data_IF_625344943084
#
_entry.id   IF_625344943084
#
_cell.length_a   1.000
_cell.length_b   1.000
_cell.length_c   1.000
_cell.angle_alpha   90.00
_cell.angle_beta   90.00
_cell.angle_gamma   90.00
#
_symmetry.space_group_name_H-M   'P 1'
#
loop_
_entity.id
_entity.type
_entity.pdbx_description
1 polymer ?
#
# COMPACT_ATOMS: atom_id res chain seq x y z
N UNK A 1 15.63 30.44 -30.11
CA UNK A 1 15.75 28.98 -29.96
C UNK A 1 15.00 28.09 -31.01
N UNK A 2 15.99 27.22 -31.46
CA UNK A 2 15.78 26.25 -32.45
C UNK A 2 14.44 25.81 -32.53
N UNK A 3 13.36 25.71 -33.57
CA UNK A 3 12.11 25.17 -33.67
C UNK A 3 12.82 23.34 -33.39
N UNK A 4 13.68 23.26 -34.60
CA UNK A 4 14.03 21.37 -34.35
C UNK A 4 14.85 21.21 -32.76
N UNK A 5 15.58 22.12 -31.87
CA UNK A 5 15.54 22.17 -30.80
C UNK A 5 14.17 21.39 -29.47
N UNK A 6 13.44 22.47 -29.86
CA UNK A 6 12.36 22.97 -28.88
C UNK A 6 11.60 21.01 -29.37
N UNK A 7 10.83 20.71 -30.84
CA UNK A 7 10.23 19.13 -30.88
C UNK A 7 11.37 18.34 -30.54
N UNK A 8 12.62 18.23 -30.49
CA UNK A 8 13.43 17.14 -29.78
C UNK A 8 13.01 16.78 -28.44
N UNK A 9 13.15 17.68 -27.29
CA UNK A 9 12.80 18.16 -25.98
C UNK A 9 11.31 18.07 -25.77
N UNK A 10 10.25 18.33 -26.38
CA UNK A 10 9.04 18.00 -26.58
C UNK A 10 8.79 16.08 -26.89
N UNK A 11 9.24 15.48 -27.77
CA UNK A 11 9.38 13.92 -27.72
C UNK A 11 10.21 13.63 -26.70
N UNK A 12 11.12 14.25 -26.13
CA UNK A 12 12.07 13.42 -25.28
C UNK A 12 10.98 13.47 -23.66
N UNK A 13 10.73 14.26 -23.67
CA UNK A 13 9.36 14.16 -22.19
C UNK A 13 8.64 13.61 -22.67
N UNK A 14 7.66 13.49 -23.31
CA UNK A 14 6.62 12.82 -23.80
C UNK A 14 7.16 11.37 -23.75
N UNK A 15 8.14 10.73 -24.10
CA UNK A 15 8.82 9.40 -24.28
C UNK A 15 9.22 8.72 -22.73
N UNK A 16 10.03 10.11 -22.01
CA UNK A 16 10.27 9.59 -20.63
C UNK A 16 9.72 9.86 -19.42
N UNK A 17 8.45 10.46 -20.01
CA UNK A 17 7.14 10.26 -18.68
C UNK A 17 6.62 9.17 -18.50
N UNK A 18 6.73 9.06 -16.94
CA UNK A 18 6.48 7.47 -16.53
C UNK A 18 5.14 7.89 -15.66
N UNK A 19 3.68 7.49 -16.07
CA UNK A 19 3.14 7.44 -15.35
C UNK A 19 3.10 7.32 -13.57
N UNK A 20 2.94 8.21 -13.05
CA UNK A 20 3.03 8.22 -11.65
C UNK A 20 1.92 6.80 -11.06
N UNK A 21 2.41 6.00 -10.95
CA UNK A 21 1.58 5.20 -10.13
C UNK A 21 1.84 5.14 -8.78
N UNK A 22 0.52 4.77 -8.41
CA UNK A 22 0.20 4.82 -6.31
C UNK A 22 1.54 3.54 -6.04
N UNK A 23 1.91 4.51 -4.88
CA UNK A 23 2.71 3.54 -4.31
C UNK A 23 2.14 2.57 -3.19
N UNK A 24 1.93 1.43 -2.90
CA UNK A 24 1.49 0.55 -1.86
C UNK A 24 3.08 -0.45 -1.24
N UNK A 25 3.82 -0.42 -1.48
CA UNK A 25 5.28 -1.08 -0.92
C UNK A 25 5.44 -0.63 0.61
N UNK A 26 6.08 0.95 0.26
CA UNK A 26 6.11 1.84 1.22
C UNK A 26 5.46 2.61 2.23
N UNK A 27 4.79 2.17 2.85
CA UNK A 27 3.72 2.47 3.71
C UNK A 27 4.16 2.94 5.07
N UNK A 28 5.60 2.94 5.69
CA UNK A 28 6.23 2.90 6.91
C UNK A 28 5.92 1.83 7.98
N UNK A 29 6.43 1.82 8.83
CA UNK A 29 6.57 0.63 9.99
C UNK A 29 5.77 1.34 11.12
N UNK A 30 5.68 0.83 11.78
CA UNK A 30 5.08 1.02 13.30
C UNK A 30 5.36 -0.32 14.42
N UNK A 31 5.08 -0.16 15.69
CA UNK A 31 4.84 -1.25 16.54
C UNK A 31 2.70 -1.19 17.02
N UNK A 32 2.53 -2.18 16.70
CA UNK A 32 1.55 -2.36 17.39
C UNK A 32 1.23 -4.08 18.20
N UNK A 33 1.58 -4.11 19.63
CA UNK A 33 1.61 -5.59 19.98
C UNK A 33 -0.40 -6.14 19.80
N UNK A 34 0.20 -7.18 19.51
CA UNK A 34 -1.30 -7.98 19.30
C UNK A 34 -0.58 -9.57 20.00
N UNK A 35 -2.02 -10.07 20.31
CA UNK A 35 -1.86 -12.07 20.14
C UNK A 35 -0.93 -12.69 18.95
N UNK A 36 -0.87 -11.78 17.75
CA UNK A 36 -0.17 -12.58 17.04
C UNK A 36 1.68 -12.28 16.60
N UNK A 37 1.87 -12.92 16.00
CA UNK A 37 3.31 -13.05 15.22
C UNK A 37 3.29 -13.33 14.32
N UNK A 38 4.52 -13.40 13.52
CA UNK A 38 4.78 -14.00 12.34
C UNK A 38 4.61 -12.78 11.20
N UNK A 39 3.97 -13.80 10.16
CA UNK A 39 3.38 -13.60 8.77
C UNK A 39 1.54 -12.61 9.72
N UNK A 40 1.12 -13.51 10.27
CA UNK A 40 -0.41 -12.64 10.48
C UNK A 40 -0.17 -11.76 11.41
N UNK A 41 0.72 -11.01 12.03
CA UNK A 41 0.63 -9.63 12.39
C UNK A 41 1.58 -8.69 11.36
N UNK A 42 2.16 -9.36 10.56
CA UNK A 42 2.75 -8.31 9.40
C UNK A 42 1.70 -7.98 8.70
N UNK A 43 0.62 -8.88 8.15
CA UNK A 43 -0.24 -8.52 7.53
C UNK A 43 -1.11 -7.66 8.16
N UNK A 44 -1.44 -7.51 9.46
CA UNK A 44 -2.28 -6.17 10.69
C UNK A 44 -1.33 -5.47 10.13
N UNK A 45 0.00 -5.63 10.73
CA UNK A 45 0.72 -4.33 10.74
C UNK A 45 0.52 -3.14 9.31
N UNK A 46 0.35 -4.18 8.54
CA UNK A 46 0.26 -3.13 7.02
C UNK A 46 -0.75 -3.51 6.83
N UNK A 47 -1.93 -4.57 7.21
CA UNK A 47 -3.38 -3.67 6.75
C UNK A 47 -3.24 -2.06 7.28
N UNK A 48 -3.30 -1.98 8.64
CA UNK A 48 -3.19 -1.02 9.59
C UNK A 48 -2.82 0.87 8.76
N UNK A 49 -1.32 0.21 8.44
CA UNK A 49 -0.57 1.46 7.98
C UNK A 49 -0.92 1.66 6.64
N UNK A 50 -1.43 1.04 5.89
CA UNK A 50 -2.49 1.27 4.55
C UNK A 50 -3.49 2.15 5.04
N UNK A 51 -4.35 1.47 5.61
CA UNK A 51 -5.66 2.30 6.09
C UNK A 51 -5.13 3.54 6.72
N UNK A 52 -3.95 3.68 7.73
CA UNK A 52 -3.81 5.09 7.96
C UNK A 52 -3.41 6.06 6.95
N UNK A 53 -3.11 5.98 5.89
CA UNK A 53 -2.77 6.39 4.87
C UNK A 53 -3.78 6.39 3.65
N UNK A 54 -5.16 6.58 3.97
CA UNK A 54 -6.59 6.20 3.15
C UNK A 54 -6.65 5.44 2.30
N UNK A 55 -5.75 3.99 2.55
CA UNK A 55 -5.92 2.72 1.31
C UNK A 55 -7.10 1.78 1.53
N UNK A 56 -8.54 1.98 1.72
CA UNK A 56 -9.12 1.21 1.94
C UNK A 56 -9.24 -0.70 1.48
N UNK A 57 -9.02 -0.78 0.22
CA UNK A 57 -9.85 -1.19 -0.30
C UNK A 57 -7.98 -2.59 -0.44
N UNK A 58 -6.94 -1.74 -0.41
CA UNK A 58 -6.07 -2.64 -0.51
C UNK A 58 -5.34 -3.18 1.42
N UNK A 59 -5.80 -2.60 2.32
CA UNK A 59 -6.20 -2.40 3.96
C UNK A 59 -6.82 -3.75 3.99
N UNK A 60 -8.46 -3.65 3.56
CA UNK A 60 -8.97 -4.77 3.51
C UNK A 60 -8.34 -6.31 3.05
N UNK A 61 -7.75 -6.24 1.81
CA UNK A 61 -6.69 -7.31 1.51
C UNK A 61 -5.35 -7.32 2.32
N UNK A 62 -5.33 -7.28 3.18
CA UNK A 62 -3.97 -7.40 4.23
C UNK A 62 -4.84 -7.89 5.02
N UNK A 63 -5.94 -7.49 5.68
CA UNK A 63 -6.57 -8.26 6.75
C UNK A 63 -7.70 -9.69 6.58
N UNK A 64 -7.91 -9.22 5.16
CA UNK A 64 -8.41 -11.12 4.91
C UNK A 64 -7.46 -11.60 5.11
N UNK A 65 -6.07 -11.43 4.73
CA UNK A 65 -4.54 -12.48 4.19
C UNK A 65 -4.33 -12.52 6.10
N UNK A 66 -4.66 -11.70 6.89
CA UNK A 66 -4.22 -12.18 7.88
C UNK A 66 -5.62 -13.10 8.60
N UNK A 67 -6.91 -12.87 8.12
CA UNK A 67 -8.22 -13.52 8.55
C UNK A 67 -7.72 -15.31 7.68
N UNK A 68 -7.31 -15.25 7.04
CA UNK A 68 -6.64 -16.83 6.06
C UNK A 68 -5.55 -17.18 6.85
N UNK A 69 -4.38 -16.75 7.22
CA UNK A 69 -3.54 -17.58 8.21
C UNK A 69 -3.85 -17.60 9.60
N UNK A 70 -4.73 -16.84 10.02
CA UNK A 70 -5.19 -17.13 11.63
C UNK A 70 -6.67 -16.56 11.45
N UNK A 71 -7.47 -17.70 11.70
CA UNK A 71 -8.91 -17.58 11.46
C UNK A 71 -9.64 -16.97 12.82
N UNK A 72 -8.59 -17.39 13.86
CA UNK A 72 -9.40 -16.73 15.26
C UNK A 72 -8.76 -14.92 15.67
N UNK A 73 -7.84 -14.78 14.62
CA UNK A 73 -7.43 -13.68 15.25
C UNK A 73 -8.44 -12.48 14.99
N UNK A 74 -8.75 -11.55 15.88
CA UNK A 74 -10.09 -10.84 16.47
C UNK A 74 -9.37 -9.68 15.61
N UNK A 75 -8.17 -9.09 15.39
CA UNK A 75 -7.75 -7.67 15.37
C UNK A 75 -7.79 -7.51 13.93
N UNK A 76 -7.68 -8.83 13.35
CA UNK A 76 -7.69 -8.55 11.06
C UNK A 76 -9.30 -8.10 11.00
N UNK A 77 -10.27 -9.21 11.85
CA UNK A 77 -11.81 -8.71 11.21
C UNK A 77 -11.95 -6.79 12.18
N UNK A 78 -11.81 -6.26 13.17
CA UNK A 78 -11.40 -5.25 13.57
C UNK A 78 -10.60 -4.58 12.62
N UNK A 79 -9.63 -4.83 12.46
CA UNK A 79 -8.98 -3.68 11.01
C UNK A 79 -9.56 -3.28 9.77
N UNK A 80 -10.41 -4.55 9.56
CA UNK A 80 -11.34 -4.67 8.28
C UNK A 80 -12.66 -4.00 8.65
N UNK A 81 -13.28 -3.96 9.94
CA UNK A 81 -14.34 -3.42 10.04
C UNK A 81 -14.09 -1.53 10.38
N UNK A 82 -13.15 -1.20 10.27
CA UNK A 82 -12.80 0.27 9.89
C UNK A 82 -12.43 0.91 8.91
N UNK A 83 -11.53 -0.51 7.85
CA UNK A 83 -11.17 0.14 6.52
C UNK A 83 -12.81 -0.08 5.11
#
# INVERSE_FOLDING_TARGET
MNRARALLLIVFVLVGARPAQAQFENVGSFEFPTSASGEVQLHFLRGAAILHSFGWKQAIEQFHAAQEIDPNFAMAYWGESLA
#
